data_IF_126553814782
#
_entry.id   IF_126553814782
#
_cell.length_a   1.000
_cell.length_b   1.000
_cell.length_c   1.000
_cell.angle_alpha   90.00
_cell.angle_beta   90.00
_cell.angle_gamma   90.00
#
_symmetry.space_group_name_H-M   'P 1'
#
loop_
_entity.id
_entity.type
_entity.pdbx_description
1 polymer ?
#
# COMPACT_ATOMS: atom_id res chain seq x y z
N UNK A 1 -82.18 22.23 0.53
CA UNK A 1 -80.98 22.68 -0.44
C UNK A 1 -79.85 22.14 -0.16
N UNK A 2 -79.44 21.16 -1.10
CA UNK A 2 -78.01 20.29 -0.73
C UNK A 2 -77.39 20.73 -2.07
N UNK A 3 -76.31 21.83 -1.57
CA UNK A 3 -75.60 22.53 -2.36
C UNK A 3 -74.31 21.44 -2.61
N UNK A 4 -74.23 20.78 -4.18
CA UNK A 4 -73.11 19.97 -4.81
C UNK A 4 -71.85 21.20 -4.95
N UNK A 5 -70.85 20.85 -4.00
CA UNK A 5 -69.33 21.01 -4.12
C UNK A 5 -68.75 20.44 -5.50
N UNK A 6 -68.20 21.46 -6.32
CA UNK A 6 -67.28 20.78 -7.59
C UNK A 6 -65.98 19.96 -7.21
N UNK A 7 -66.25 18.59 -7.95
CA UNK A 7 -64.98 17.69 -7.87
C UNK A 7 -64.06 18.38 -8.11
N UNK A 8 -63.02 19.19 -8.07
CA UNK A 8 -61.52 19.98 -8.50
C UNK A 8 -60.56 18.27 -9.12
N UNK A 9 -61.13 18.00 -10.18
CA UNK A 9 -60.28 17.15 -10.68
C UNK A 9 -58.55 17.89 -11.09
N UNK A 10 -57.50 18.10 -10.51
CA UNK A 10 -56.14 18.33 -10.67
C UNK A 10 -55.83 17.58 -12.02
N UNK A 11 -55.43 18.41 -13.27
CA UNK A 11 -54.99 17.56 -14.17
C UNK A 11 -53.36 16.93 -14.15
N UNK A 12 -52.72 15.96 -14.42
CA UNK A 12 -51.60 15.60 -13.92
C UNK A 12 -50.85 15.76 -15.74
N UNK A 13 -50.28 17.68 -15.42
CA UNK A 13 -49.79 18.03 -16.31
C UNK A 13 -48.55 18.10 -16.16
N UNK A 14 -47.80 17.60 -17.08
CA UNK A 14 -46.35 17.98 -16.64
C UNK A 14 -45.38 17.11 -15.98
N UNK A 15 -45.05 15.79 -16.34
CA UNK A 15 -43.56 15.41 -16.28
C UNK A 15 -41.96 16.16 -16.92
N UNK A 16 -42.10 17.19 -16.38
CA UNK A 16 -40.69 17.95 -16.51
C UNK A 16 -39.80 16.68 -16.98
N UNK A 17 -39.38 16.37 -17.58
CA UNK A 17 -38.15 15.80 -17.83
C UNK A 17 -37.40 16.12 -17.54
N UNK A 18 -36.93 16.39 -15.83
CA UNK A 18 -35.37 16.53 -16.18
C UNK A 18 -33.90 15.18 -16.52
N UNK A 19 -34.34 15.87 -17.79
CA UNK A 19 -33.06 15.43 -18.30
C UNK A 19 -31.73 16.18 -18.12
N UNK A 20 -31.71 16.03 -16.73
CA UNK A 20 -30.07 17.09 -16.39
C UNK A 20 -28.76 16.05 -16.87
N UNK A 21 -28.73 15.93 -17.44
CA UNK A 21 -26.93 15.92 -17.95
C UNK A 21 -27.05 14.61 -17.99
N UNK A 22 -27.42 13.79 -19.10
CA UNK A 22 -26.23 12.27 -19.01
C UNK A 22 -24.74 12.47 -19.25
N UNK A 23 -24.16 12.54 -18.51
CA UNK A 23 -22.59 12.07 -18.12
C UNK A 23 -22.43 10.96 -18.72
N UNK A 24 -21.42 11.29 -20.02
CA UNK A 24 -20.99 9.94 -20.61
C UNK A 24 -20.17 9.05 -20.08
N UNK A 25 -20.23 7.85 -20.62
CA UNK A 25 -19.72 6.57 -20.20
C UNK A 25 -18.09 6.46 -19.90
N UNK A 26 -17.75 7.92 -19.97
CA UNK A 26 -16.05 8.11 -20.15
C UNK A 26 -15.08 7.94 -18.89
N UNK A 27 -15.70 8.53 -17.02
CA UNK A 27 -15.04 8.07 -15.99
C UNK A 27 -14.40 6.70 -15.76
N UNK A 28 -15.75 5.57 -16.11
CA UNK A 28 -15.23 4.22 -15.76
C UNK A 28 -14.57 3.63 -16.88
N UNK A 29 -14.54 4.14 -17.89
CA UNK A 29 -13.66 3.84 -19.02
C UNK A 29 -12.59 4.27 -18.99
N UNK A 30 -12.00 5.52 -18.47
CA UNK A 30 -10.76 6.12 -18.18
C UNK A 30 -10.16 5.41 -17.21
N UNK A 31 -10.48 4.87 -15.78
CA UNK A 31 -10.40 3.89 -15.07
C UNK A 31 -10.29 2.85 -14.69
N UNK A 32 -11.05 2.15 -16.03
CA UNK A 32 -10.49 0.52 -16.51
C UNK A 32 -9.29 0.83 -17.33
N UNK A 33 -8.97 1.85 -18.26
CA UNK A 33 -7.57 1.97 -18.90
C UNK A 33 -6.69 1.80 -18.21
N UNK A 34 -6.79 2.69 -17.18
CA UNK A 34 -5.85 2.85 -16.56
C UNK A 34 -5.53 1.93 -15.37
N UNK A 35 -6.40 1.20 -15.12
CA UNK A 35 -6.39 -0.39 -14.53
C UNK A 35 -5.54 -1.64 -15.28
N UNK A 36 -6.12 -1.70 -16.36
CA UNK A 36 -5.52 -2.65 -17.70
C UNK A 36 -4.47 -2.53 -17.56
N UNK A 37 -4.11 -1.26 -18.45
CA UNK A 37 -2.64 -1.03 -18.35
C UNK A 37 -1.22 -0.87 -17.00
N UNK A 38 -1.94 -0.91 -15.94
CA UNK A 38 -1.51 -1.48 -14.81
C UNK A 38 -1.16 -2.65 -14.80
N UNK A 39 -2.22 -3.24 -14.93
CA UNK A 39 -2.48 -4.54 -14.52
C UNK A 39 -1.55 -5.10 -15.85
N UNK A 40 -1.59 -5.08 -16.82
CA UNK A 40 -0.64 -5.72 -18.42
C UNK A 40 1.02 -5.20 -18.23
N UNK A 41 1.07 -4.14 -17.27
CA UNK A 41 2.47 -3.41 -16.68
C UNK A 41 2.95 -4.76 -15.13
N UNK A 42 2.29 -5.04 -14.42
CA UNK A 42 2.64 -5.70 -13.63
C UNK A 42 2.54 -7.16 -13.95
N UNK A 43 2.12 -7.73 -15.15
CA UNK A 43 1.99 -9.18 -15.60
C UNK A 43 3.52 -8.91 -16.21
N UNK A 44 3.44 -8.28 -17.35
CA UNK A 44 5.33 -8.04 -17.85
C UNK A 44 6.08 -8.05 -16.35
N UNK A 45 5.64 -7.34 -15.71
CA UNK A 45 7.03 -6.87 -14.78
C UNK A 45 7.90 -8.36 -13.78
N UNK A 46 6.07 -9.16 -13.15
CA UNK A 46 6.42 -10.22 -12.40
C UNK A 46 6.84 -11.49 -13.68
N UNK A 47 6.51 -11.82 -14.95
CA UNK A 47 7.00 -12.21 -15.71
C UNK A 47 8.48 -12.33 -16.12
N UNK A 48 8.86 -11.48 -16.33
CA UNK A 48 10.38 -10.93 -16.36
C UNK A 48 11.19 -10.74 -15.39
N UNK A 49 10.21 -11.04 -13.68
CA UNK A 49 11.44 -11.04 -12.71
C UNK A 49 11.36 -12.68 -12.35
N UNK A 50 10.26 -13.32 -12.59
CA UNK A 50 10.18 -14.53 -12.74
C UNK A 50 11.15 -15.46 -13.43
N UNK A 51 11.70 -15.18 -14.72
CA UNK A 51 12.32 -15.56 -15.83
C UNK A 51 13.84 -15.58 -16.09
N UNK A 52 14.05 -13.89 -14.73
CA UNK A 52 15.40 -13.07 -14.81
C UNK A 52 15.99 -13.75 -14.07
N UNK A 53 17.24 -13.18 -13.73
CA UNK A 53 18.27 -13.21 -12.71
C UNK A 53 18.21 -12.98 -11.49
N UNK A 54 17.15 -11.99 -10.73
CA UNK A 54 16.89 -11.31 -9.89
C UNK A 54 15.62 -12.46 -8.81
N UNK A 55 15.61 -13.77 -9.90
CA UNK A 55 14.17 -14.32 -8.76
C UNK A 55 15.09 -15.18 -7.74
N UNK A 56 16.09 -14.75 -7.28
CA UNK A 56 17.05 -15.20 -6.36
C UNK A 56 16.63 -14.63 -4.75
N UNK A 57 16.80 -15.90 -3.73
CA UNK A 57 16.53 -15.80 -2.44
C UNK A 57 17.83 -14.54 -2.31
N UNK A 58 16.63 -13.80 -1.04
CA UNK A 58 18.29 -12.91 -0.11
C UNK A 58 18.58 -13.04 0.77
N UNK A 59 19.83 -13.44 1.09
CA UNK A 59 19.94 -13.85 2.62
C UNK A 59 19.60 -13.35 3.93
N UNK A 60 19.24 -13.68 4.92
CA UNK A 60 18.82 -13.08 5.90
C UNK A 60 20.27 -12.77 6.57
N UNK A 61 22.05 -13.34 6.02
CA UNK A 61 23.00 -12.98 6.86
C UNK A 61 22.95 -13.95 8.21
N UNK A 62 24.54 -13.30 8.67
CA UNK A 62 24.99 -14.67 10.14
C UNK A 62 24.24 -13.88 11.48
N UNK A 63 23.14 -13.20 11.03
CA UNK A 63 22.25 -12.85 12.58
C UNK A 63 21.44 -13.79 12.66
N UNK A 64 21.25 -14.71 13.78
CA UNK A 64 20.12 -14.99 13.86
C UNK A 64 18.82 -14.65 14.18
N UNK A 65 18.07 -14.18 13.94
CA UNK A 65 16.70 -13.59 15.25
C UNK A 65 16.38 -14.45 16.74
N UNK A 66 16.37 -13.39 17.15
CA UNK A 66 15.77 -13.46 18.57
C UNK A 66 14.44 -14.61 18.42
N UNK A 67 14.42 -15.77 19.35
CA UNK A 67 13.25 -16.49 19.08
C UNK A 67 11.93 -16.05 19.35
N UNK A 68 11.47 -14.81 20.01
CA UNK A 68 10.28 -14.10 20.09
C UNK A 68 10.01 -14.02 18.75
N UNK A 69 10.78 -12.78 18.20
CA UNK A 69 10.62 -12.66 16.40
C UNK A 69 10.63 -14.12 15.88
N UNK A 70 11.10 -14.95 15.71
CA UNK A 70 10.82 -16.07 15.42
C UNK A 70 9.44 -16.53 15.19
N UNK A 71 8.85 -16.89 16.61
CA UNK A 71 7.74 -17.39 16.69
C UNK A 71 6.36 -16.36 16.29
N UNK A 72 6.77 -15.15 16.42
CA UNK A 72 5.94 -14.26 15.77
C UNK A 72 5.70 -13.86 14.79
N UNK A 73 6.65 -14.08 13.89
CA UNK A 73 6.81 -13.88 12.57
C UNK A 73 6.14 -15.30 11.51
N UNK A 74 6.53 -16.87 12.48
CA UNK A 74 5.88 -17.71 12.07
C UNK A 74 4.56 -17.99 12.23
N UNK A 75 3.93 -17.38 13.54
CA UNK A 75 3.03 -17.00 13.74
C UNK A 75 2.01 -16.38 12.52
N UNK A 76 2.34 -15.02 12.16
CA UNK A 76 2.04 -14.21 11.17
C UNK A 76 1.88 -14.69 9.98
N UNK A 77 2.93 -15.44 10.13
CA UNK A 77 3.04 -16.32 8.38
C UNK A 77 1.91 -17.58 8.61
N UNK A 78 1.85 -17.92 9.28
CA UNK A 78 0.82 -19.37 9.36
C UNK A 78 -1.07 -18.74 9.22
N UNK A 79 -1.27 -17.55 9.99
CA UNK A 79 -2.24 -16.38 10.06
C UNK A 79 -2.77 -16.08 8.52
N UNK A 80 -1.43 -15.52 7.55
CA UNK A 80 -1.38 -15.20 6.16
C UNK A 80 -2.11 -16.61 5.46
N UNK A 81 -0.76 -17.44 5.54
CA UNK A 81 -1.37 -18.75 4.70
C UNK A 81 -2.86 -19.58 4.82
N UNK A 82 -3.22 -19.01 6.27
CA UNK A 82 -4.65 -19.90 6.12
C UNK A 82 -5.42 -18.80 6.13
N UNK A 83 -5.26 -17.50 6.88
CA UNK A 83 -6.43 -16.54 6.75
C UNK A 83 -6.83 -16.46 5.27
N UNK A 84 -5.73 -16.31 3.81
CA UNK A 84 -5.90 -16.15 2.88
C UNK A 84 -6.58 -16.90 1.73
N UNK A 85 -6.72 -18.17 2.14
CA UNK A 85 -7.87 -19.10 1.62
C UNK A 85 -8.87 -18.85 2.24
N UNK A 86 -8.87 -18.60 3.72
CA UNK A 86 -10.36 -18.52 3.87
C UNK A 86 -10.63 -17.00 3.83
N UNK A 87 -10.25 -16.01 3.66
CA UNK A 87 -10.57 -14.46 2.54
C UNK A 87 -11.07 -14.89 1.64
N UNK A 88 -10.28 -15.49 0.81
CA UNK A 88 -11.18 -16.20 -1.08
C UNK A 88 -12.36 -16.66 -0.71
N UNK A 89 -12.05 -17.62 0.12
CA UNK A 89 -13.73 -18.28 0.30
C UNK A 89 -15.08 -17.48 0.64
N UNK A 90 -14.64 -16.57 1.71
CA UNK A 90 -15.34 -15.53 2.03
C UNK A 90 -15.70 -14.36 1.38
N UNK A 91 -15.20 -13.73 0.32
CA UNK A 91 -15.25 -12.93 -0.46
C UNK A 91 -15.34 -13.24 -1.80
N UNK A 92 -15.11 -14.07 -2.10
CA UNK A 92 -15.14 -14.92 -3.70
C UNK A 92 -16.29 -16.01 -3.46
N UNK A 93 -15.52 -17.40 -3.03
CA UNK A 93 -16.52 -18.40 -3.35
C UNK A 93 -17.89 -18.56 -2.96
N UNK A 94 -17.72 -17.81 -1.77
CA UNK A 94 -19.41 -18.12 -0.78
C UNK A 94 -20.31 -17.21 -1.48
N UNK A 95 -20.07 -15.84 -1.88
CA UNK A 95 -21.16 -15.12 -2.63
C UNK A 95 -20.90 -15.35 -4.40
N UNK A 96 -20.13 -16.07 -4.76
CA UNK A 96 -20.60 -16.71 -6.05
C UNK A 96 -21.43 -17.39 -6.16
N UNK A 97 -21.36 -18.85 -5.42
CA UNK A 97 -22.42 -19.87 -5.00
C UNK A 97 -23.71 -19.12 -4.45
N UNK A 98 -23.95 -17.72 -3.73
CA UNK A 98 -24.87 -17.65 -3.43
C UNK A 98 -25.54 -16.94 -4.50
N UNK A 99 -24.95 -15.67 -4.96
CA UNK A 99 -25.47 -14.45 -5.55
C UNK A 99 -25.25 -14.47 -6.92
N UNK A 100 -24.43 -15.33 -7.34
CA UNK A 100 -23.60 -15.27 -8.79
C UNK A 100 -23.16 -14.12 -8.84
N UNK A 101 -22.89 -13.53 -8.66
CA UNK A 101 -21.65 -11.66 -8.63
C UNK A 101 -20.91 -11.77 -7.78
N UNK A 102 -19.80 -11.14 -8.12
CA UNK A 102 -18.80 -10.40 -7.37
C UNK A 102 -18.58 -9.41 -7.17
N UNK A 103 -19.03 -9.61 -5.16
CA UNK A 103 -19.37 -8.34 -4.63
C UNK A 103 -18.30 -7.66 -4.56
N UNK A 104 -18.66 -5.91 -4.55
CA UNK A 104 -17.62 -5.12 -4.05
C UNK A 104 -16.60 -4.93 -3.22
N UNK A 105 -16.73 -6.13 -1.94
CA UNK A 105 -15.69 -6.56 -1.12
C UNK A 105 -15.14 -7.33 -1.74
N UNK A 106 -15.26 -8.42 -2.88
CA UNK A 106 -14.41 -9.68 -3.25
C UNK A 106 -13.62 -8.42 -4.54
N UNK A 107 -14.19 -7.44 -5.27
CA UNK A 107 -13.21 -6.51 -5.89
C UNK A 107 -12.41 -5.71 -5.22
N UNK A 108 -12.66 -5.25 -4.31
CA UNK A 108 -11.44 -4.79 -3.34
C UNK A 108 -10.58 -5.59 -2.59
N UNK A 109 -10.99 -6.56 -2.13
CA UNK A 109 -10.04 -7.40 -1.96
C UNK A 109 -8.76 -7.86 -3.10
N UNK A 110 -9.79 -8.07 -4.13
CA UNK A 110 -8.48 -8.78 -4.92
C UNK A 110 -7.90 -7.28 -5.81
N UNK A 111 -8.66 -6.46 -5.52
CA UNK A 111 -7.43 -4.95 -6.02
C UNK A 111 -6.66 -4.87 -5.27
N UNK A 112 -6.82 -4.91 -3.24
CA UNK A 112 -5.59 -4.64 -2.12
C UNK A 112 -4.59 -5.65 -2.47
N UNK A 113 -5.36 -7.46 -3.03
CA UNK A 113 -3.78 -8.00 -3.27
C UNK A 113 -2.97 -7.55 -4.25
N UNK A 114 -3.21 -7.07 -5.39
CA UNK A 114 -2.60 -6.79 -6.70
C UNK A 114 -2.00 -5.66 -6.73
N UNK A 115 -2.50 -4.30 -5.36
CA UNK A 115 -1.34 -3.35 -5.23
C UNK A 115 -0.48 -3.44 -4.69
N UNK A 116 -0.33 -4.69 -4.26
CA UNK A 116 0.89 -5.36 -3.44
C UNK A 116 2.20 -4.84 -4.70
N UNK A 117 2.43 -5.05 -5.67
CA UNK A 117 3.28 -4.88 -6.77
C UNK A 117 3.40 -3.27 -6.51
N UNK A 118 3.11 -2.26 -6.20
CA UNK A 118 3.75 -1.44 -5.42
C UNK A 118 4.43 -0.92 -4.34
N UNK A 119 3.92 -2.02 -3.49
CA UNK A 119 4.90 -2.08 -1.81
C UNK A 119 6.32 -1.84 -2.26
N UNK A 120 7.31 -2.34 -3.04
CA UNK A 120 8.50 -1.76 -3.13
C UNK A 120 8.95 -0.57 -3.58
N UNK A 121 7.99 -0.11 -3.99
CA UNK A 121 8.06 1.52 -4.77
C UNK A 121 8.61 2.63 -3.90
N UNK A 122 8.34 2.24 -2.30
CA UNK A 122 8.49 3.19 -1.53
C UNK A 122 10.54 3.31 -1.55
N UNK A 123 11.18 1.93 -2.04
CA UNK A 123 12.34 1.85 -1.67
C UNK A 123 12.83 2.38 -3.39
N UNK A 124 12.16 2.89 -3.87
CA UNK A 124 12.67 3.46 -5.62
C UNK A 124 13.94 4.71 -5.59
N UNK A 125 14.17 5.28 -4.80
CA UNK A 125 15.34 6.35 -4.85
C UNK A 125 16.37 6.32 -3.84
N UNK A 126 15.71 5.40 -2.61
CA UNK A 126 16.71 5.01 -1.49
C UNK A 126 15.86 3.75 -0.46
N UNK A 127 16.74 3.36 0.29
CA UNK A 127 16.19 2.54 1.10
C UNK A 127 15.53 2.89 2.07
N UNK A 128 14.66 3.05 2.05
CA UNK A 128 13.83 3.32 3.47
C UNK A 128 12.49 2.18 4.32
N UNK A 129 12.07 1.47 3.20
CA UNK A 129 11.91 0.52 4.98
C UNK A 129 12.45 -1.02 4.04
N UNK A 130 12.98 -1.91 4.99
CA UNK A 130 13.02 -3.91 4.61
C UNK A 130 12.34 -4.69 5.68
N UNK A 131 12.37 -5.10 5.11
CA UNK A 131 11.55 -6.24 5.87
C UNK A 131 12.83 -7.75 6.46
N UNK A 132 11.75 -8.30 7.21
CA UNK A 132 12.55 -9.45 7.97
C UNK A 132 13.22 -10.19 7.02
N UNK A 133 14.27 -10.87 6.56
CA UNK A 133 14.58 -11.96 5.46
C UNK A 133 14.88 -13.01 5.90
N UNK A 134 14.62 -13.27 7.21
CA UNK A 134 14.51 -14.91 7.87
C UNK A 134 13.30 -15.87 7.27
N UNK A 135 12.30 -14.70 6.67
CA UNK A 135 11.34 -15.41 6.19
C UNK A 135 11.47 -15.74 4.94
N UNK A 136 10.75 -16.93 3.97
CA UNK A 136 10.90 -17.11 2.39
C UNK A 136 10.55 -15.92 1.61
N UNK A 137 11.88 -15.54 0.84
CA UNK A 137 11.81 -14.59 -0.33
C UNK A 137 12.39 -15.15 -1.37
N UNK A 138 12.26 -14.69 -2.70
CA UNK A 138 12.51 -14.44 -4.10
C UNK A 138 13.26 -13.30 -4.54
N UNK A 139 13.76 -12.75 -3.89
CA UNK A 139 14.19 -11.78 -3.66
C UNK A 139 13.11 -10.13 -4.27
N UNK A 140 12.61 -9.35 -5.03
CA UNK A 140 11.78 -8.29 -5.69
C UNK A 140 11.88 -8.24 -7.22
N UNK A 141 10.61 -7.75 -7.71
CA UNK A 141 10.39 -7.60 -8.87
C UNK A 141 11.15 -5.59 -9.38
N UNK A 142 11.50 -4.98 -8.50
CA UNK A 142 12.20 -3.67 -8.34
C UNK A 142 12.92 -3.69 -10.01
N UNK A 143 14.31 -4.04 -9.68
CA UNK A 143 15.10 -4.33 -11.09
C UNK A 143 14.49 -4.38 -11.73
N UNK A 144 13.14 -4.74 -12.00
CA UNK A 144 12.23 -4.76 -13.85
C UNK A 144 11.61 -3.70 -14.20
N UNK A 145 11.06 -2.90 -12.86
CA UNK A 145 10.60 -1.98 -13.20
C UNK A 145 11.71 -0.94 -14.07
N UNK A 146 11.21 -0.08 -15.38
CA UNK A 146 12.04 1.15 -16.04
C UNK A 146 12.36 2.06 -14.65
N UNK A 147 13.38 2.90 -15.13
CA UNK A 147 13.96 3.51 -14.29
C UNK A 147 14.32 3.64 -13.03
N UNK A 148 14.28 2.66 -12.48
CA UNK A 148 14.76 1.82 -11.43
C UNK A 148 15.82 2.62 -10.97
N UNK A 149 15.97 3.38 -9.50
CA UNK A 149 17.59 4.14 -9.27
C UNK A 149 18.50 3.80 -7.96
N UNK A 150 17.21 2.97 -7.21
CA UNK A 150 17.54 2.34 -5.88
C UNK A 150 19.00 1.42 -6.27
N UNK A 151 20.27 0.87 -5.77
CA UNK A 151 21.30 0.09 -6.55
C UNK A 151 20.52 -1.14 -6.15
N UNK A 152 20.54 -2.04 -6.99
CA UNK A 152 20.29 -3.86 -6.80
C UNK A 152 21.35 -4.36 -7.81
N UNK A 153 21.43 -5.72 -6.85
CA UNK A 153 22.13 -6.84 -8.12
C UNK A 153 21.36 -8.24 -7.23
N UNK A 154 21.54 -8.97 -8.33
CA UNK A 154 20.92 -10.17 -7.79
C UNK A 154 21.09 -10.95 -6.51
N UNK A 155 20.15 -10.70 -5.25
CA UNK A 155 20.35 -11.58 -3.93
C UNK A 155 20.58 -10.43 -2.96
N UNK A 156 21.41 -9.52 -3.87
CA UNK A 156 21.29 -7.73 -2.80
C UNK A 156 20.61 -6.20 -3.40
N UNK A 157 19.49 -6.97 -2.91
CA UNK A 157 18.45 -5.92 -3.11
C UNK A 157 17.33 -6.52 -2.00
N UNK A 158 16.31 -5.02 -2.06
CA UNK A 158 15.16 -5.19 -1.04
C UNK A 158 14.37 -6.23 -1.04
N UNK A 159 14.16 -7.61 -0.97
CA UNK A 159 13.48 -8.55 -1.04
C UNK A 159 11.70 -8.39 -0.35
N UNK A 160 11.11 -8.92 -1.10
CA UNK A 160 9.58 -9.52 -0.62
C UNK A 160 9.34 -10.66 0.37
N UNK A 161 8.94 -10.81 1.37
CA UNK A 161 8.51 -12.00 1.85
C UNK A 161 7.05 -12.08 1.22
N UNK A 162 7.42 -12.72 0.67
CA UNK A 162 5.89 -13.17 -0.58
C UNK A 162 4.68 -13.97 0.21
N UNK A 163 4.70 -14.85 1.10
CA UNK A 163 3.75 -15.58 2.02
C UNK A 163 3.22 -14.64 3.09
N UNK A 164 3.97 -13.60 3.45
CA UNK A 164 3.52 -12.57 4.59
C UNK A 164 2.51 -11.45 3.69
N UNK A 165 3.47 -10.21 2.40
CA UNK A 165 3.07 -9.41 2.33
C UNK A 165 1.72 -9.71 1.21
N UNK A 166 1.95 -10.41 0.44
CA UNK A 166 0.45 -10.74 -0.68
C UNK A 166 -1.02 -11.30 -0.03
N UNK A 167 -0.45 -11.99 0.93
CA UNK A 167 -1.71 -12.31 1.82
C UNK A 167 -2.08 -10.77 2.32
N UNK A 168 -0.90 -10.40 3.42
CA UNK A 168 -1.40 -9.25 4.17
C UNK A 168 -2.01 -8.06 3.38
N UNK A 169 -1.59 -7.74 2.27
CA UNK A 169 -2.37 -6.81 1.47
C UNK A 169 -3.73 -7.14 1.38
N UNK A 170 -3.98 -8.24 0.21
CA UNK A 170 -5.47 -8.66 0.41
C UNK A 170 -6.26 -8.49 1.77
N UNK A 171 -5.66 -9.12 2.97
CA UNK A 171 -6.09 -8.71 4.29
C UNK A 171 -6.72 -7.44 4.65
N UNK A 172 -6.26 -6.15 3.69
CA UNK A 172 -6.39 -4.91 3.76
C UNK A 172 -8.01 -4.63 3.89
N UNK A 173 -8.27 -5.51 3.28
CA UNK A 173 -10.05 -5.39 2.83
C UNK A 173 -10.72 -5.26 4.51
N UNK A 174 -9.96 -6.75 4.98
CA UNK A 174 -10.63 -6.27 6.81
C UNK A 174 -10.54 -5.03 7.44
N UNK A 175 -9.63 -4.37 7.54
CA UNK A 175 -8.81 -2.95 8.41
C UNK A 175 -10.19 -1.98 7.60
N UNK A 176 -9.56 -2.38 6.12
CA UNK A 176 -10.64 -1.44 5.49
C UNK A 176 -12.06 -1.94 5.86
N UNK A 177 -12.89 -2.37 6.53
CA UNK A 177 -14.12 -2.75 6.72
C UNK A 177 -14.05 -2.40 8.96
N UNK A 178 -13.04 -2.30 9.16
CA UNK A 178 -12.93 -1.66 10.58
C UNK A 178 -13.03 0.09 10.40
N UNK A 179 -12.53 0.37 9.19
CA UNK A 179 -12.59 1.76 9.37
C UNK A 179 -14.22 2.28 8.42
N UNK A 180 -14.43 1.40 8.14
CA UNK A 180 -16.20 1.26 7.58
C UNK A 180 -17.20 1.50 8.60
N UNK A 181 -16.62 0.29 9.73
CA UNK A 181 -17.39 0.73 11.03
C UNK A 181 -17.33 1.46 11.68
N UNK A 182 -15.67 2.03 12.08
CA UNK A 182 -15.90 3.88 12.40
C UNK A 182 -16.43 4.48 12.01
N UNK A 183 -16.48 4.45 10.44
CA UNK A 183 -17.69 5.42 9.87
C UNK A 183 -19.05 5.57 10.45
N UNK A 184 -19.28 4.43 10.48
CA UNK A 184 -20.80 4.47 10.70
C UNK A 184 -21.18 4.28 12.31
N UNK A 185 -20.17 4.17 13.34
CA UNK A 185 -20.30 4.63 14.20
C UNK A 185 -20.49 5.92 15.01
N UNK A 186 -19.41 6.64 14.01
CA UNK A 186 -19.36 8.13 13.85
C UNK A 186 -20.69 8.73 13.64
N UNK A 187 -20.94 8.34 12.48
CA UNK A 187 -22.41 8.73 11.87
C UNK A 187 -23.68 8.36 12.52
N UNK A 188 -23.85 7.49 13.67
CA UNK A 188 -24.67 7.08 14.74
C UNK A 188 -24.79 8.05 15.52
N UNK A 189 -23.23 8.80 16.71
CA UNK A 189 -23.51 9.82 17.02
C UNK A 189 -23.68 10.83 16.50
N UNK A 190 -23.38 11.24 15.40
CA UNK A 190 -23.57 12.74 15.19
C UNK A 190 -24.27 12.64 13.43
N UNK A 191 -25.47 12.18 13.18
CA UNK A 191 -26.02 12.15 12.08
C UNK A 191 -25.92 13.31 11.04
N UNK A 192 -26.14 14.57 11.47
CA UNK A 192 -25.71 15.54 10.98
C UNK A 192 -24.90 16.05 10.30
N UNK A 193 -22.86 15.64 10.73
CA UNK A 193 -21.91 15.99 10.13
C UNK A 193 -21.77 15.58 8.49
N UNK A 194 -21.16 16.48 8.15
CA UNK A 194 -20.85 16.83 7.03
C UNK A 194 -19.64 15.49 6.01
N UNK A 195 -19.69 15.24 5.13
CA UNK A 195 -19.10 14.29 4.52
C UNK A 195 -17.42 14.48 4.78
N UNK A 196 -17.13 15.57 4.85
CA UNK A 196 -15.95 16.32 4.56
C UNK A 196 -14.94 16.44 6.28
N UNK A 197 -16.01 16.02 7.32
CA UNK A 197 -15.85 16.36 8.48
C UNK A 197 -15.74 14.42 8.95
N UNK A 198 -16.25 13.86 8.49
CA UNK A 198 -16.60 12.31 8.52
C UNK A 198 -15.29 11.90 8.04
N UNK A 199 -14.74 12.30 6.82
CA UNK A 199 -13.31 11.66 6.02
C UNK A 199 -12.32 12.04 6.77
N UNK A 200 -12.31 13.43 7.76
CA UNK A 200 -11.17 13.85 8.56
C UNK A 200 -11.38 12.66 9.88
N UNK A 201 -12.32 12.62 10.61
CA UNK A 201 -12.17 11.67 11.42
C UNK A 201 -12.13 10.74 11.53
N UNK A 202 -12.53 10.39 10.03
CA UNK A 202 -11.88 8.96 10.22
C UNK A 202 -10.29 8.39 9.33
N UNK A 203 -9.67 9.56 9.25
CA UNK A 203 -8.27 10.02 9.28
C UNK A 203 -7.75 9.65 10.20
N UNK A 204 -8.10 10.61 11.49
CA UNK A 204 -7.51 10.88 12.53
C UNK A 204 -7.78 8.99 13.20
N UNK A 205 -8.73 8.40 13.06
CA UNK A 205 -9.14 7.16 13.15
C UNK A 205 -7.94 5.83 12.71
N UNK A 206 -7.60 6.57 11.45
CA UNK A 206 -7.04 5.28 10.55
C UNK A 206 -5.29 5.33 10.79
N UNK A 207 -5.09 6.58 11.34
CA UNK A 207 -3.89 7.33 11.31
C UNK A 207 -3.30 6.31 12.76
N UNK A 208 -4.48 6.48 14.04
CA UNK A 208 -4.30 5.75 15.06
C UNK A 208 -4.30 4.37 15.09
N UNK A 209 -5.09 3.83 14.47
CA UNK A 209 -5.35 2.37 14.05
C UNK A 209 -4.01 2.06 13.67
N UNK A 210 -2.98 2.32 12.63
CA UNK A 210 -2.25 2.31 11.93
C UNK A 210 -1.10 2.30 13.15
N UNK A 211 -0.90 3.53 13.57
CA UNK A 211 0.16 4.04 14.97
C UNK A 211 -0.09 2.07 16.13
N UNK A 212 -1.37 1.90 16.55
CA UNK A 212 -1.33 0.43 17.55
C UNK A 212 -0.64 -0.37 16.54
N UNK A 213 -1.36 -0.55 15.27
CA UNK A 213 -1.28 -2.33 14.55
C UNK A 213 0.28 -2.16 14.00
N UNK A 214 1.07 -1.15 13.51
CA UNK A 214 2.57 -1.03 12.71
C UNK A 214 3.85 -0.83 13.58
N UNK A 215 3.12 0.96 14.55
CA UNK A 215 4.04 1.45 15.63
C UNK A 215 4.33 -0.15 16.60
N UNK A 216 3.16 -0.12 17.63
CA UNK A 216 3.35 -0.84 18.68
C UNK A 216 3.29 -2.39 18.70
N UNK A 217 2.73 -2.65 17.28
CA UNK A 217 2.34 -4.38 17.18
C UNK A 217 3.42 -5.08 15.89
N UNK A 218 4.00 -4.43 14.83
CA UNK A 218 4.24 -5.21 14.22
C UNK A 218 6.18 -4.61 13.80
N UNK A 219 5.94 -3.59 13.88
CA UNK A 219 7.75 -3.24 14.01
C UNK A 219 8.54 -3.60 15.28
N UNK A 220 7.83 -3.57 16.35
CA UNK A 220 9.13 -4.26 18.01
C UNK A 220 8.49 -6.20 17.80
N UNK A 221 7.85 -6.75 16.81
CA UNK A 221 7.87 -7.86 16.29
C UNK A 221 8.73 -8.11 15.59
N UNK A 222 9.28 -6.68 14.53
CA UNK A 222 10.58 -7.06 13.70
C UNK A 222 9.73 -7.39 11.97
N UNK A 223 8.75 -7.91 11.82
CA UNK A 223 8.08 -8.03 10.35
C UNK A 223 8.71 -7.27 9.17
N UNK A 224 8.95 -5.70 9.85
CA UNK A 224 9.74 -4.67 8.79
C UNK A 224 9.88 -3.46 10.00
N UNK A 225 11.19 -2.79 9.20
CA UNK A 225 11.74 -1.79 10.15
C UNK A 225 11.92 -0.85 8.42
N UNK A 226 12.20 0.65 9.68
CA UNK A 226 12.11 1.70 8.89
C UNK A 226 13.44 2.61 8.68
N UNK A 227 14.82 1.72 8.18
CA UNK A 227 16.47 1.99 8.66
C UNK A 227 16.24 4.05 7.95
N UNK A 228 16.04 3.95 6.91
CA UNK A 228 15.58 5.38 6.27
C UNK A 228 14.89 6.42 6.66
N UNK A 229 14.24 6.04 7.82
CA UNK A 229 13.38 6.87 8.49
C UNK A 229 14.12 8.19 9.01
N UNK A 230 13.52 9.50 9.05
CA UNK A 230 13.94 11.19 9.71
C UNK A 230 13.73 10.56 11.42
N UNK A 231 14.92 10.48 11.92
CA UNK A 231 14.58 9.98 13.20
C UNK A 231 14.42 11.41 13.92
N UNK A 232 14.32 12.50 13.95
CA UNK A 232 13.98 13.29 14.56
C UNK A 232 12.11 13.46 14.59
N UNK A 233 11.19 13.05 13.32
CA UNK A 233 10.25 12.64 13.60
C UNK A 233 9.24 11.41 13.58
N UNK A 234 10.14 10.53 14.15
CA UNK A 234 10.02 9.22 14.48
C UNK A 234 9.89 8.74 16.18
N UNK A 235 9.08 7.95 16.26
CA UNK A 235 8.77 7.67 17.66
C UNK A 235 10.19 6.27 17.56
N UNK A 236 10.77 5.89 18.90
CA UNK A 236 11.70 5.50 19.21
C UNK A 236 12.88 5.02 18.51
N UNK A 237 13.38 6.77 17.92
CA UNK A 237 14.41 7.01 17.33
C UNK A 237 15.44 6.04 17.26
N UNK A 238 16.03 5.33 16.16
CA UNK A 238 17.28 4.96 16.63
C UNK A 238 17.80 3.48 16.68
N UNK A 239 16.25 2.90 17.11
CA UNK A 239 15.92 1.73 17.40
C UNK A 239 15.46 0.68 16.27
N UNK A 240 15.33 -0.74 15.99
CA UNK A 240 15.08 -1.14 15.01
C UNK A 240 14.07 -1.12 14.95
N UNK A 241 12.75 -0.72 16.12
CA UNK A 241 11.67 -0.84 15.93
C UNK A 241 10.85 0.98 16.09
N UNK A 242 11.65 1.64 15.27
CA UNK A 242 11.48 3.20 15.06
C UNK A 242 10.07 2.74 13.79
N UNK A 243 9.33 4.01 14.32
CA UNK A 243 8.16 4.01 13.74
C UNK A 243 7.81 5.74 12.91
N UNK A 244 8.28 6.14 11.54
CA UNK A 244 7.98 7.23 11.54
C UNK A 244 6.69 7.72 11.36
N UNK A 245 6.54 8.98 12.10
CA UNK A 245 4.84 9.45 12.32
C UNK A 245 4.35 9.32 10.45
N UNK A 246 5.27 9.94 9.54
CA UNK A 246 4.84 10.31 8.59
C UNK A 246 4.08 9.41 8.11
N UNK A 247 4.44 7.90 7.98
CA UNK A 247 4.43 6.89 7.97
C UNK A 247 2.65 6.70 8.21
N UNK A 248 2.32 6.77 9.18
CA UNK A 248 1.05 6.78 9.55
C UNK A 248 0.19 7.77 9.12
N UNK A 249 0.35 8.97 8.58
CA UNK A 249 -0.49 9.91 7.88
C UNK A 249 -0.24 9.50 6.14
N UNK A 250 0.54 8.77 5.93
CA UNK A 250 0.52 8.58 4.23
C UNK A 250 -0.30 7.49 4.44
N UNK A 251 -0.10 6.42 5.22
CA UNK A 251 -1.13 4.89 5.10
C UNK A 251 -2.11 4.83 5.46
N UNK A 252 -2.48 5.99 6.50
CA UNK A 252 -3.56 6.56 7.07
C UNK A 252 -4.52 7.11 6.01
N UNK A 253 -3.63 8.21 5.46
CA UNK A 253 -4.33 8.39 3.74
C UNK A 253 -4.85 7.21 2.92
N UNK A 254 -3.99 6.39 2.81
CA UNK A 254 -4.45 5.36 1.77
C UNK A 254 -5.66 4.42 2.31
N UNK A 255 -5.35 4.08 4.00
CA UNK A 255 -6.41 3.42 4.48
C UNK A 255 -7.94 4.59 4.44
N UNK A 256 -8.06 5.69 4.49
CA UNK A 256 -9.09 6.59 4.16
C UNK A 256 -9.63 6.46 2.78
N UNK A 257 -8.77 6.91 1.73
CA UNK A 257 -9.19 6.79 0.66
C UNK A 257 -9.82 5.54 0.28
N UNK A 258 -9.50 4.36 0.47
CA UNK A 258 -9.67 3.02 0.04
C UNK A 258 -11.42 3.14 1.28
N UNK A 259 -11.87 3.33 2.57
CA UNK A 259 -12.80 3.99 3.28
C UNK A 259 -13.86 4.24 2.97
N UNK A 260 -13.26 5.58 2.08
CA UNK A 260 -14.34 6.40 1.47
C UNK A 260 -14.62 6.06 0.03
N UNK A 261 -13.80 4.87 -0.45
CA UNK A 261 -14.40 4.34 -1.78
C UNK A 261 -15.26 3.35 -1.41
N UNK A 262 -15.20 2.49 -0.64
CA UNK A 262 -16.19 1.38 0.25
C UNK A 262 -17.50 1.71 0.96
N UNK A 263 -17.49 3.22 1.46
CA UNK A 263 -18.43 3.59 2.32
C UNK A 263 -19.30 4.44 1.71
N UNK A 264 -18.75 5.24 0.46
CA UNK A 264 -19.59 6.55 -0.41
C UNK A 264 -20.31 5.50 -1.32
N UNK A 265 -20.92 4.79 -1.32
CA UNK A 265 -21.69 4.16 -2.89
C UNK A 265 -22.99 4.84 -2.87
N UNK A 266 -23.29 4.91 -4.16
CA UNK A 266 -24.99 4.99 -4.81
C UNK A 266 -25.40 4.05 -3.97
N UNK A 267 -26.94 4.11 -4.16
CA UNK A 267 -28.08 3.59 -4.05
C UNK A 267 -28.21 2.02 -4.81
N UNK A 268 -27.48 1.85 -5.87
CA UNK A 268 -26.75 0.57 -6.56
C UNK A 268 -25.64 -0.22 -5.81
N UNK A 269 -25.00 0.40 -4.73
CA UNK A 269 -23.77 -0.19 -4.31
C UNK A 269 -22.59 -0.16 -5.12
N UNK A 270 -22.80 1.42 -5.64
CA UNK A 270 -21.83 1.47 -6.81
C UNK A 270 -20.46 2.74 -6.33
N UNK A 271 -19.41 2.74 -6.58
CA UNK A 271 -18.64 3.81 -5.85
C UNK A 271 -18.69 4.62 -7.02
N UNK A 272 -17.81 5.57 -6.43
CA UNK A 272 -17.67 6.69 -7.65
C UNK A 272 -17.13 6.77 -9.05
N UNK A 273 -15.82 5.61 -9.11
CA UNK A 273 -15.28 4.95 -10.17
C UNK A 273 -15.71 4.35 -11.10
N UNK A 274 -17.26 3.80 -10.46
CA UNK A 274 -18.15 2.91 -11.36
C UNK A 274 -19.09 3.94 -11.98
N UNK A 275 -19.01 5.05 -12.16
CA UNK A 275 -20.41 6.07 -12.83
C UNK A 275 -20.45 6.26 -13.87
N UNK A 276 -21.25 5.63 -14.84
CA UNK A 276 -21.36 5.35 -15.95
C UNK A 276 -21.23 3.96 -16.75
N UNK A 277 -20.88 2.81 -15.72
CA UNK A 277 -20.91 1.69 -15.85
C UNK A 277 -22.17 1.03 -17.03
N UNK A 278 -23.56 1.43 -16.71
CA UNK A 278 -24.72 1.20 -17.24
C UNK A 278 -24.59 1.24 -18.73
N UNK A 279 -23.99 2.14 -19.29
CA UNK A 279 -23.07 2.90 -20.25
C UNK A 279 -22.67 1.88 -21.47
N UNK A 280 -21.74 0.82 -21.00
CA UNK A 280 -20.77 0.21 -21.33
C UNK A 280 -21.64 -1.17 -22.11
N UNK A 281 -21.31 -1.06 -22.86
CA UNK A 281 -21.71 -2.08 -24.02
C UNK A 281 -20.97 -3.71 -23.92
N UNK A 282 -22.00 -4.68 -23.56
CA UNK A 282 -21.59 -5.76 -23.31
C UNK A 282 -22.11 -6.50 -22.54
N UNK A 283 -21.82 -8.06 -22.29
CA UNK A 283 -22.54 -9.09 -21.36
C UNK A 283 -21.95 -8.11 -20.14
N UNK A 284 -22.47 -9.53 -18.83
CA UNK A 284 -22.08 -9.40 -17.59
C UNK A 284 -20.89 -9.35 -17.23
N UNK A 285 -20.19 -10.41 -18.25
CA UNK A 285 -19.10 -10.28 -17.57
C UNK A 285 -18.10 -9.36 -18.22
N UNK A 286 -17.87 -8.59 -19.48
CA UNK A 286 -17.49 -7.44 -19.62
C UNK A 286 -17.32 -6.14 -18.45
N UNK A 287 -19.15 -6.00 -18.31
CA UNK A 287 -19.38 -5.16 -17.36
C UNK A 287 -18.44 -5.27 -15.74
N UNK A 288 -18.73 -6.39 -15.43
CA UNK A 288 -17.82 -6.98 -14.19
C UNK A 288 -16.19 -6.75 -14.25
N UNK A 289 -15.56 -7.05 -15.15
CA UNK A 289 -14.20 -6.66 -15.95
C UNK A 289 -14.22 -5.39 -16.12
N UNK A 290 -14.77 -4.75 -16.60
CA UNK A 290 -14.49 -3.25 -16.38
C UNK A 290 -14.46 -2.18 -14.99
N UNK A 291 -15.65 -2.94 -14.49
CA UNK A 291 -15.96 -2.55 -13.13
C UNK A 291 -14.44 -2.65 -11.93
N UNK A 292 -14.49 -4.12 -12.26
CA UNK A 292 -12.89 -4.51 -11.49
C UNK A 292 -11.79 -3.81 -11.74
N UNK A 293 -11.02 -3.22 -13.42
CA UNK A 293 -9.92 -2.53 -13.85
C UNK A 293 -10.31 -0.99 -12.50
N UNK A 294 -11.53 -0.55 -12.65
CA UNK A 294 -11.97 1.18 -12.48
C UNK A 294 -11.45 1.05 -10.99
N UNK A 295 -11.83 0.12 -10.07
CA UNK A 295 -12.05 -0.56 -8.57
C UNK A 295 -10.52 -0.54 -8.66
N UNK A 296 -9.62 -1.01 -9.32
CA UNK A 296 -8.36 -1.51 -9.38
C UNK A 296 -7.50 -0.62 -9.14
N UNK A 297 -7.71 0.04 -10.63
CA UNK A 297 -7.15 1.19 -10.38
C UNK A 297 -7.02 2.60 -9.75
N UNK A 298 -8.08 2.79 -9.01
CA UNK A 298 -8.68 3.36 -8.21
C UNK A 298 -7.90 3.22 -6.67
N UNK A 299 -8.09 1.89 -6.10
CA UNK A 299 -7.12 1.19 -5.01
C UNK A 299 -5.79 1.64 -5.38
N UNK A 300 -5.02 0.93 -6.36
CA UNK A 300 -3.82 1.48 -7.20
C UNK A 300 -3.53 3.23 -6.81
N UNK A 301 -4.33 3.92 -7.44
CA UNK A 301 -4.53 5.39 -7.38
C UNK A 301 -3.84 5.84 -5.89
N UNK A 302 -4.65 5.81 -5.49
CA UNK A 302 -4.54 5.66 -4.00
C UNK A 302 -3.74 5.38 -3.36
N UNK A 303 -3.34 4.22 -3.48
CA UNK A 303 -1.48 3.80 -3.02
C UNK A 303 -0.41 4.50 -3.39
N UNK A 304 -0.76 4.87 -4.99
CA UNK A 304 0.65 5.62 -5.62
C UNK A 304 0.58 6.88 -4.93
N UNK A 305 -0.47 7.80 -4.64
CA UNK A 305 -0.45 9.19 -4.93
C UNK A 305 -0.86 9.57 -3.42
N UNK A 306 -0.78 8.99 -2.41
CA UNK A 306 -1.30 9.08 -0.91
C UNK A 306 0.03 8.55 -0.53
N UNK A 307 0.78 7.72 -0.69
CA UNK A 307 1.71 7.04 -0.31
C UNK A 307 3.13 6.70 -1.32
N UNK A 308 3.64 6.09 -2.14
CA UNK A 308 4.52 6.24 -2.57
C UNK A 308 5.24 7.30 -3.40
N UNK A 309 4.56 8.57 -3.61
CA UNK A 309 4.59 9.86 -4.17
C UNK A 309 5.44 10.27 -2.93
N UNK A 310 4.96 10.35 -1.76
CA UNK A 310 5.50 11.31 -0.97
C UNK A 310 6.29 10.46 0.05
N UNK A 311 6.06 9.07 -0.68
CA UNK A 311 7.36 8.29 0.19
C UNK A 311 8.32 8.23 -0.17
N UNK A 312 8.76 8.93 -1.79
CA UNK A 312 9.85 9.20 -2.57
C UNK A 312 10.56 10.90 -2.07
N UNK A 313 9.75 11.91 -1.39
CA UNK A 313 10.52 12.79 -0.93
C UNK A 313 11.13 12.64 0.31
N UNK A 314 10.92 11.57 1.28
CA UNK A 314 11.06 11.17 2.44
C UNK A 314 12.56 9.99 2.07
N UNK A 315 12.51 9.51 1.32
CA UNK A 315 13.47 8.65 1.20
C UNK A 315 14.75 9.39 0.76
N UNK A 316 14.31 11.11 -0.57
CA UNK A 316 15.86 11.49 -0.60
C UNK A 316 15.86 12.51 0.65
N UNK A 317 15.62 12.12 1.74
CA UNK A 317 15.98 13.05 3.44
C UNK A 317 15.84 12.30 4.20
N UNK A 318 16.25 10.81 4.13
CA UNK A 318 16.74 9.86 5.44
C UNK A 318 17.60 10.03 5.68
N UNK A 319 17.39 9.79 6.94
CA UNK A 319 18.55 9.81 7.92
C UNK A 319 19.70 8.76 7.67
N UNK A 320 20.90 8.88 8.49
CA UNK A 320 21.65 7.58 8.60
C UNK A 320 21.03 6.44 9.16
N UNK A 321 21.48 4.97 8.88
CA UNK A 321 20.57 3.83 9.05
C UNK A 321 21.23 3.56 11.01
N UNK A 322 20.06 3.44 11.69
CA UNK A 322 20.38 3.08 13.19
C UNK A 322 21.31 1.88 13.24
N UNK A 323 22.30 1.89 14.40
CA UNK A 323 22.97 1.03 14.36
C UNK A 323 22.41 -0.53 14.99
N UNK A 324 21.61 -0.23 15.50
CA UNK A 324 20.81 -1.57 15.99
C UNK A 324 20.23 -1.86 14.92
N UNK A 325 19.74 -1.35 13.79
CA UNK A 325 19.66 -2.12 12.38
C UNK A 325 20.64 -2.73 11.72
N UNK A 326 21.44 -2.00 11.69
CA UNK A 326 23.04 -2.03 11.02
C UNK A 326 23.90 -3.73 11.45
N UNK A 327 23.60 -3.95 12.62
CA UNK A 327 23.84 -4.70 13.91
C UNK A 327 23.59 -6.49 13.23
N UNK A 328 22.33 -6.10 12.85
CA UNK A 328 21.16 -7.48 12.78
C UNK A 328 20.80 -7.66 11.05
N UNK A 329 21.72 -8.54 10.67
CA UNK A 329 21.75 -8.75 9.12
C UNK A 329 20.25 -9.17 8.34
N UNK A 330 19.57 -9.83 9.09
CA UNK A 330 18.77 -10.27 9.00
C UNK A 330 17.50 -8.88 8.40
N UNK A 331 17.47 -7.72 9.08
CA UNK A 331 17.12 -6.46 8.00
C UNK A 331 17.97 -5.56 7.19
N UNK A 332 19.25 -5.87 6.89
CA UNK A 332 20.28 -5.54 6.07
C UNK A 332 19.74 -5.69 4.75
N UNK A 333 19.28 -6.88 4.12
CA UNK A 333 18.64 -7.57 3.21
C UNK A 333 20.00 -7.37 1.90
N UNK A 334 21.11 -7.63 2.62
CA UNK A 334 22.39 -7.49 1.63
C UNK A 334 22.22 -6.09 0.88
N UNK A 335 21.66 -4.93 0.71
CA UNK A 335 21.58 -3.60 0.37
C UNK A 335 23.04 -3.29 1.12
N UNK A 336 23.37 -3.40 2.30
CA UNK A 336 24.78 -3.13 3.36
C UNK A 336 25.22 -4.46 3.45
N UNK A 337 26.78 -4.36 3.47
CA UNK A 337 27.73 -5.72 3.95
C UNK A 337 28.82 -5.24 4.38
N UNK A 338 29.97 -5.91 4.43
CA UNK A 338 31.42 -5.55 5.00
C UNK A 338 32.05 -4.55 3.67
N UNK A 339 31.40 -5.09 2.58
CA UNK A 339 31.96 -4.46 1.16
C UNK A 339 31.21 -2.85 0.77
N UNK A 340 30.19 -3.20 1.08
CA UNK A 340 29.37 -2.10 0.70
C UNK A 340 28.30 -1.40 2.05
N UNK A 341 28.60 -0.07 1.96
CA UNK A 341 28.11 1.07 3.10
C UNK A 341 27.08 1.36 3.13
N UNK A 342 26.37 1.10 3.95
CA UNK A 342 24.47 1.32 4.30
C UNK A 342 24.25 2.77 4.20
N UNK A 343 23.27 2.53 3.20
CA UNK A 343 22.69 3.72 2.74
C UNK A 343 22.69 4.94 4.15
N UNK A 344 23.51 5.93 3.34
CA UNK A 344 23.73 7.46 4.43
C UNK A 344 23.86 8.53 3.74
N UNK A 345 22.99 9.71 4.15
CA UNK A 345 22.60 11.29 3.29
C UNK A 345 23.90 11.76 3.26
N UNK A 346 25.32 11.32 3.52
CA UNK A 346 26.29 11.67 3.02
C UNK A 346 26.97 11.22 1.58
N UNK A 347 26.40 9.51 1.37
CA UNK A 347 26.88 8.92 0.13
C UNK A 347 26.05 9.64 -1.09
N UNK A 348 26.58 9.33 -2.35
CA UNK A 348 25.97 9.94 -2.73
C UNK A 348 24.80 9.67 -3.59
N UNK A 349 23.86 11.05 -3.56
CA UNK A 349 22.24 11.07 -4.32
C UNK A 349 22.57 12.46 -4.61
N UNK A 350 21.51 12.65 -5.14
CA UNK A 350 20.85 14.28 -5.79
C UNK A 350 20.70 14.87 -4.87
N UNK A 351 21.27 15.37 -3.84
CA UNK A 351 20.95 16.15 -3.03
C UNK A 351 21.66 17.34 -3.02
N UNK A 352 21.76 18.30 -2.14
CA UNK A 352 22.51 19.61 -1.93
C UNK A 352 23.73 18.68 -0.31
N UNK A 353 23.29 17.71 0.30
CA UNK A 353 23.76 17.39 1.63
C UNK A 353 24.88 15.94 1.24
N UNK A 354 24.56 15.34 0.52
CA UNK A 354 25.57 14.51 -0.14
C UNK A 354 26.54 14.49 -0.68
N UNK A 355 27.70 13.81 -0.84
CA UNK A 355 29.09 14.02 -1.80
C UNK A 355 28.46 13.86 -3.51
N UNK A 356 29.51 13.84 -4.41
CA UNK A 356 29.54 13.61 -5.13
C UNK A 356 31.15 12.86 -6.05
N UNK A 357 30.27 12.16 -6.93
CA UNK A 357 31.66 12.28 -7.78
C UNK A 357 32.02 13.15 -9.03
N UNK A 358 33.44 13.60 -8.58
CA UNK A 358 33.86 14.67 -9.20
C UNK A 358 34.89 14.14 -10.33
N UNK A 359 34.96 15.16 -11.60
CA UNK A 359 35.86 14.87 -12.77
C UNK A 359 37.02 13.38 -12.79
N UNK A 360 37.36 13.75 -11.57
CA UNK A 360 38.29 12.56 -11.66
C UNK A 360 37.86 11.13 -10.99
N UNK A 361 36.59 11.61 -11.33
CA UNK A 361 35.84 9.62 -10.26
C UNK A 361 36.37 9.57 -9.09
N UNK A 362 36.19 10.42 -8.35
CA UNK A 362 36.50 10.09 -6.73
C UNK A 362 35.41 11.08 -6.16
N UNK A 363 35.33 10.00 -5.47
CA UNK A 363 33.90 10.36 -4.32
C UNK A 363 34.48 11.86 -3.40
N UNK A 364 34.02 13.41 -3.41
CA UNK A 364 34.16 14.23 -2.72
C UNK A 364 32.86 14.22 -1.77
N UNK A 365 33.19 13.79 -0.33
CA UNK A 365 32.17 13.96 0.75
C UNK A 365 31.53 15.67 1.27
N UNK A 366 30.33 16.15 1.80
CA UNK A 366 30.57 16.75 2.04
C UNK A 366 32.16 17.82 2.64
N UNK A 367 32.19 19.00 3.48
CA UNK A 367 33.00 19.77 3.97
C UNK A 367 32.75 19.01 5.44
N UNK A 368 33.32 18.75 6.48
CA UNK A 368 33.58 17.88 7.83
C UNK A 368 32.91 16.37 7.98
N UNK A 369 32.13 15.76 6.49
CA UNK A 369 31.75 14.80 7.10
C UNK A 369 32.84 13.76 6.20
N UNK A 370 33.08 12.45 7.51
CA UNK A 370 33.74 11.15 6.70
C UNK A 370 32.81 9.98 5.99
N UNK A 371 33.49 9.11 5.31
CA UNK A 371 32.71 7.73 5.33
C UNK A 371 32.08 7.34 6.17
N UNK A 372 31.44 6.87 6.07
CA UNK A 372 30.66 6.19 7.02
C UNK A 372 30.88 5.09 7.81
N UNK A 373 31.34 4.58 8.59
CA UNK A 373 31.69 3.62 9.56
C UNK A 373 30.46 2.82 9.97
N UNK A 374 29.97 1.69 9.15
CA UNK A 374 28.79 0.83 9.81
C UNK A 374 29.24 -0.17 10.92
N UNK A 375 28.54 -0.51 11.86
CA UNK A 375 28.05 -0.79 12.86
C UNK A 375 28.71 -2.63 12.56
N UNK A 376 29.67 -3.38 12.88
CA UNK A 376 29.81 -4.44 12.77
C UNK A 376 28.80 -5.31 13.05
N UNK A 377 28.17 -6.33 12.01
CA UNK A 377 27.36 -7.35 12.15
C UNK A 377 27.06 -8.37 13.46
N UNK A 378 26.24 -8.53 14.16
CA UNK A 378 26.48 -9.15 15.14
C UNK A 378 26.61 -10.93 14.11
N UNK A 379 27.55 -11.70 14.75
CA UNK A 379 27.57 -12.90 14.35
C UNK A 379 26.96 -13.62 15.24
N UNK A 380 25.93 -13.97 14.90
CA UNK A 380 25.20 -15.40 15.80
C UNK A 380 26.16 -16.34 16.45
N UNK A 381 25.78 -16.87 17.51
CA UNK A 381 26.71 -18.11 18.34
C UNK A 381 25.76 -18.97 18.00
#
# INVERSE_FOLDING_TARGET
>A
MLSKKPIVTESLGGTTNLSGSQAPSAPVKIWAFFGGALLLFQVYVWTRWVTGPYFVRVPAGPTDPPTYMKVMLMVNCAFMVVGFPAAIWWFFVRPWRRERRITLDGMLFASCALFFFQDPLLNYTNTWCTYNMWIWNMGSWTSNIPSWISPESPGHQVGEPLPINMPGYGMVVVTLMVGCWAMRKIKSRWPNISNFRLIIATYVFCFFFDFVMEGLILAPIGLFVYPGAIQAVSFNAGTYYQWPVYEGLMWGAVMTALCCLRFFTDDRGRTVVERGLDHVRGGVFRQQLVRFLAIFAACSGAFFFLYNVPAQWFGLHADPWPEDIQKRSYFSQSVCDEHTPCPNPVLPMPTKRSGYINVDGKLVLPPGKEMPKDAPVQVGK
#
